data_IF_872387855153
#
_entry.id   IF_872387855153
#
_cell.length_a   1.000
_cell.length_b   1.000
_cell.length_c   1.000
_cell.angle_alpha   90.00
_cell.angle_beta   90.00
_cell.angle_gamma   90.00
#
_symmetry.space_group_name_H-M   'P 1'
#
loop_
_entity.id
_entity.type
_entity.pdbx_description
1 polymer ?
#
# COMPACT_ATOMS: atom_id res chain seq x y z
N UNK A 1 0.16 8.23 29.54
CA UNK A 1 -0.53 8.04 28.03
C UNK A 1 0.73 7.29 27.55
N UNK A 2 0.29 5.96 27.31
CA UNK A 2 1.11 4.83 26.63
C UNK A 2 1.31 5.28 24.92
N UNK A 3 2.50 5.58 24.39
CA UNK A 3 2.60 6.17 23.08
C UNK A 3 2.86 4.98 22.45
N UNK A 4 2.06 4.90 21.29
CA UNK A 4 2.18 3.67 20.62
C UNK A 4 3.22 3.65 19.64
N UNK A 5 3.79 2.71 20.26
CA UNK A 5 5.28 2.94 19.20
C UNK A 5 4.87 2.00 17.82
N UNK A 6 4.83 3.22 17.12
CA UNK A 6 5.18 2.68 15.35
C UNK A 6 6.16 2.24 15.19
N UNK A 7 6.26 0.70 15.05
CA UNK A 7 7.15 -0.31 14.66
C UNK A 7 7.81 0.14 13.36
N UNK A 8 8.61 1.20 12.82
CA UNK A 8 9.19 1.58 11.47
C UNK A 8 9.95 0.29 11.25
N UNK A 9 9.78 -1.02 11.30
CA UNK A 9 10.46 -1.97 10.87
C UNK A 9 9.91 -3.00 10.46
N UNK A 10 10.71 -3.57 8.79
CA UNK A 10 10.32 -4.40 8.02
C UNK A 10 11.26 -5.88 9.36
N UNK A 11 10.85 -7.00 9.27
CA UNK A 11 11.40 -7.80 9.63
C UNK A 11 11.62 -9.08 8.20
N UNK A 12 12.88 -10.01 8.28
CA UNK A 12 12.96 -10.84 7.24
C UNK A 12 12.46 -12.07 7.78
N UNK A 13 11.77 -13.35 6.96
CA UNK A 13 10.86 -13.79 7.22
C UNK A 13 11.37 -14.54 6.17
N UNK A 14 12.21 -15.94 6.21
CA UNK A 14 12.77 -17.65 5.57
C UNK A 14 11.69 -18.48 5.49
N UNK A 15 11.49 -19.58 4.52
CA UNK A 15 10.91 -20.71 4.41
C UNK A 15 11.55 -21.37 3.80
N UNK A 16 12.35 -22.73 3.31
CA UNK A 16 13.05 -23.00 2.34
C UNK A 16 13.38 -22.22 1.33
N UNK A 17 13.73 -22.22 -0.01
CA UNK A 17 14.05 -21.28 -0.34
C UNK A 17 13.70 -18.99 -0.65
N UNK A 18 12.38 -19.11 -0.15
CA UNK A 18 11.75 -18.18 -0.24
C UNK A 18 12.31 -17.32 1.13
N UNK A 19 12.88 -15.84 1.07
CA UNK A 19 13.23 -15.00 1.48
C UNK A 19 11.90 -13.45 1.44
N UNK A 20 11.48 -13.19 2.49
CA UNK A 20 11.15 -11.97 2.55
C UNK A 20 10.91 -10.89 3.20
N UNK A 21 11.13 -9.82 3.03
CA UNK A 21 10.86 -8.60 4.18
C UNK A 21 9.46 -8.46 3.89
N UNK A 22 9.16 -8.46 5.49
CA UNK A 22 7.41 -8.42 6.36
C UNK A 22 8.01 -7.03 7.04
N UNK A 23 6.28 -5.66 6.25
CA UNK A 23 6.78 -4.57 6.61
C UNK A 23 4.99 -4.75 7.52
N UNK A 24 5.20 -4.56 9.04
CA UNK A 24 3.59 -3.59 9.15
C UNK A 24 3.18 -2.24 8.98
N UNK A 25 2.12 -2.64 8.87
CA UNK A 25 1.63 -1.08 7.19
C UNK A 25 0.12 -1.06 7.77
N UNK A 26 -0.17 -0.53 9.34
CA UNK A 26 -0.89 -0.17 9.42
C UNK A 26 -2.13 0.94 9.12
N UNK A 27 -3.01 0.38 8.78
CA UNK A 27 -4.50 1.78 8.06
C UNK A 27 -5.51 1.18 7.85
N UNK A 28 -5.42 0.40 7.04
CA UNK A 28 -6.64 0.08 6.46
C UNK A 28 -7.19 -1.38 7.05
N UNK A 29 -6.27 -1.66 8.28
CA UNK A 29 -6.50 -2.93 9.05
C UNK A 29 -5.47 -2.53 9.88
N UNK A 30 -5.51 -3.02 11.87
CA UNK A 30 -4.60 -2.47 12.52
C UNK A 30 -3.58 -3.49 12.26
N UNK A 31 -3.69 -5.11 11.53
CA UNK A 31 -2.62 -5.76 11.64
C UNK A 31 -2.31 -6.41 10.31
N UNK A 32 -2.31 -4.79 9.28
CA UNK A 32 -2.12 -4.90 7.77
C UNK A 32 -0.59 -5.01 7.53
N UNK A 33 -0.17 -5.94 7.08
CA UNK A 33 1.25 -5.81 6.57
C UNK A 33 1.57 -6.19 4.94
N UNK A 34 2.80 -5.37 4.54
CA UNK A 34 3.17 -5.84 3.42
C UNK A 34 4.10 -6.70 3.09
N UNK A 35 4.39 -7.18 1.69
CA UNK A 35 5.65 -8.42 1.45
C UNK A 35 6.30 -7.88 0.40
N UNK A 36 8.04 -8.04 0.75
CA UNK A 36 8.83 -8.32 -0.60
C UNK A 36 10.35 -8.57 -0.77
N UNK A 37 10.43 -9.53 -1.70
CA UNK A 37 11.86 -10.04 -2.20
C UNK A 37 10.80 -11.11 -3.67
N UNK A 38 12.09 -11.72 -4.29
CA UNK A 38 11.60 -12.36 -5.76
C UNK A 38 11.18 -11.68 -6.55
N UNK A 39 11.39 -10.45 -6.81
CA UNK A 39 10.74 -9.55 -7.94
C UNK A 39 9.56 -9.14 -7.93
N UNK A 40 8.85 -8.90 -6.53
CA UNK A 40 7.91 -8.75 -6.58
C UNK A 40 7.84 -8.00 -4.87
N UNK A 41 6.07 -7.29 -5.32
CA UNK A 41 6.14 -6.50 -3.91
C UNK A 41 4.25 -6.39 -3.62
N UNK A 42 4.14 -7.17 -2.65
CA UNK A 42 2.36 -7.52 -3.08
C UNK A 42 2.14 -6.36 -1.42
N UNK A 43 1.13 -5.59 -1.90
CA UNK A 43 1.24 -4.71 -1.58
C UNK A 43 -0.63 -4.62 -0.41
N UNK A 44 -1.00 -5.44 -0.63
CA UNK A 44 -2.32 -5.90 0.05
C UNK A 44 -3.22 -4.67 -0.31
N UNK A 45 -3.84 -4.50 0.78
CA UNK A 45 -4.95 -3.06 0.53
C UNK A 45 -4.23 -2.34 1.39
N UNK A 46 -2.80 -2.16 1.35
CA UNK A 46 -2.22 -0.48 1.39
C UNK A 46 -2.65 0.57 0.06
N UNK A 47 -2.20 -0.69 -0.70
CA UNK A 47 -2.04 0.03 -2.59
C UNK A 47 -2.53 -0.71 -3.41
N UNK A 48 -3.44 -0.56 -3.81
CA UNK A 48 -4.24 -0.65 -5.17
C UNK A 48 -3.22 -0.09 -6.43
N UNK A 49 -3.90 -0.44 -7.93
CA UNK A 49 -2.44 -0.17 -9.08
C UNK A 49 -2.54 1.28 -8.67
N UNK A 50 -3.48 2.04 -8.69
CA UNK A 50 -3.74 3.41 -8.55
C UNK A 50 -4.01 4.29 -7.79
N UNK A 51 -4.78 3.32 -6.56
CA UNK A 51 -5.39 3.39 -5.22
C UNK A 51 -4.50 3.34 -4.10
N UNK A 52 -5.44 3.27 -3.01
CA UNK A 52 -5.27 2.75 -1.53
C UNK A 52 -6.46 1.96 -1.03
N UNK A 53 -6.26 1.10 -0.08
CA UNK A 53 -7.62 0.91 0.80
C UNK A 53 -8.20 1.83 1.36
N UNK A 54 -9.70 1.83 1.42
CA UNK A 54 -10.53 2.45 2.80
C UNK A 54 -10.01 2.71 4.16
N UNK A 55 -10.06 3.31 4.63
CA UNK A 55 -9.49 3.94 6.43
C UNK A 55 -10.84 4.25 7.17
N UNK A 56 -12.02 3.75 7.00
CA UNK A 56 -13.49 4.33 7.74
C UNK A 56 -14.26 2.96 7.94
N UNK A 57 -13.73 1.81 8.00
CA UNK A 57 -14.02 0.55 8.54
C UNK A 57 -13.96 0.69 10.32
N UNK A 58 -14.47 -0.23 10.75
CA UNK A 58 -13.64 -0.69 12.34
C UNK A 58 -12.42 -1.01 12.53
N UNK A 59 -11.89 0.09 13.37
CA UNK A 59 -10.26 -0.66 13.71
C UNK A 59 -9.48 0.42 12.92
N UNK A 60 -9.39 1.23 11.41
CA UNK A 60 -8.99 1.50 9.80
C UNK A 60 -8.62 3.29 10.85
N UNK A 61 -7.47 3.50 10.57
CA UNK A 61 -6.84 4.59 11.01
C UNK A 61 -6.40 5.62 9.19
N UNK A 62 -6.39 6.73 9.39
CA UNK A 62 -6.26 7.30 8.05
C UNK A 62 -4.94 7.70 8.24
N UNK A 63 -4.39 7.93 9.74
CA UNK A 63 -3.29 8.48 10.06
C UNK A 63 -2.49 7.93 9.61
N UNK A 64 -2.52 6.51 10.34
CA UNK A 64 -1.51 5.44 10.01
C UNK A 64 -1.48 4.69 8.57
N UNK A 65 -2.51 4.74 8.03
CA UNK A 65 -2.43 4.56 6.36
C UNK A 65 -1.61 5.46 5.69
N UNK A 66 -1.50 6.92 5.47
CA UNK A 66 -0.89 7.48 5.50
C UNK A 66 0.53 7.64 5.93
N UNK A 67 1.17 6.97 6.87
CA UNK A 67 2.69 6.92 7.09
C UNK A 67 3.04 5.80 6.44
N UNK A 68 2.01 4.69 6.30
CA UNK A 68 2.40 2.99 5.76
C UNK A 68 2.48 3.45 4.84
N UNK A 69 1.71 4.26 3.45
CA UNK A 69 2.27 4.44 2.06
C UNK A 69 3.35 5.55 2.09
N UNK A 70 3.94 6.17 3.22
CA UNK A 70 4.97 6.53 2.73
C UNK A 70 5.98 6.16 3.29
N UNK A 71 6.02 5.29 3.99
CA UNK A 71 6.82 4.36 4.36
C UNK A 71 7.24 2.94 2.91
N UNK A 72 6.12 2.52 2.57
CA UNK A 72 6.04 1.93 1.45
C UNK A 72 6.83 2.59 0.51
N UNK A 73 6.74 3.99 0.15
CA UNK A 73 6.97 4.43 -1.19
C UNK A 73 8.39 4.52 -0.74
N UNK A 74 8.88 4.41 0.11
CA UNK A 74 10.33 4.66 0.60
C UNK A 74 11.09 3.18 -0.09
N UNK A 75 10.71 2.25 0.77
CA UNK A 75 10.94 0.94 0.09
C UNK A 75 11.00 0.84 -1.65
N UNK A 76 9.82 1.22 -1.78
CA UNK A 76 9.79 0.95 -3.56
C UNK A 76 10.28 1.81 -4.16
N UNK A 77 11.52 2.81 -3.62
CA UNK A 77 11.96 3.66 -4.29
C UNK A 77 13.73 3.08 -4.01
N UNK A 78 13.93 1.88 -3.70
CA UNK A 78 14.95 1.22 -3.10
C UNK A 78 15.41 -0.52 -3.75
N UNK A 79 13.57 0.00 -4.59
CA UNK A 79 13.37 -1.61 -5.26
C UNK A 79 13.51 -1.36 -7.00
N UNK A 80 14.20 -2.58 -7.54
CA UNK A 80 14.64 -2.40 -8.91
C UNK A 80 13.18 -2.18 -9.48
N UNK A 81 13.25 -1.09 -10.36
CA UNK A 81 12.06 -0.64 -10.84
C UNK A 81 10.97 -1.67 -11.66
N UNK A 82 11.51 -2.27 -12.36
CA UNK A 82 10.94 -3.48 -13.17
C UNK A 82 10.32 -4.53 -12.33
N UNK A 83 10.23 -4.96 -10.96
CA UNK A 83 9.92 -5.28 -10.26
C UNK A 83 7.74 -5.12 -10.02
N UNK A 84 7.30 -6.64 -9.57
CA UNK A 84 5.81 -5.94 -9.73
C UNK A 84 5.16 -5.78 -8.94
N UNK A 85 4.95 -4.74 -8.79
CA UNK A 85 3.89 -4.27 -8.01
C UNK A 85 2.23 -4.54 -7.47
N UNK A 86 2.12 -6.24 -7.32
CA UNK A 86 0.45 -6.78 -7.00
C UNK A 86 -0.14 -6.10 -5.84
N UNK A 87 -1.55 -5.61 -6.15
CA UNK A 87 -2.86 -4.93 -5.34
C UNK A 87 -3.36 -5.91 -4.58
N UNK A 88 -3.93 -5.78 -3.32
CA UNK A 88 -4.84 -6.36 -2.70
C UNK A 88 -5.83 -6.90 -3.54
N UNK A 89 -6.35 -5.75 -4.18
CA UNK A 89 -7.91 -5.95 -5.07
C UNK A 89 -7.20 -5.20 -6.34
N UNK A 90 -8.27 -5.53 -7.53
CA UNK A 90 -8.23 -4.98 -9.01
C UNK A 90 -9.25 -3.61 -8.69
N UNK A 91 -8.62 -2.91 -9.49
CA UNK A 91 -9.58 -1.43 -10.08
C UNK A 91 -8.64 -0.74 -10.99
N UNK A 92 -9.30 -0.12 -11.79
CA UNK A 92 -9.14 0.86 -12.95
C UNK A 92 -7.91 1.41 -12.84
N UNK A 93 -6.89 1.42 -13.53
CA UNK A 93 -5.93 1.95 -14.36
C UNK A 93 -5.82 2.94 -15.05
N UNK A 94 -4.81 3.77 -14.97
CA UNK A 94 -4.89 5.12 -15.79
C UNK A 94 -5.56 5.48 -16.53
N UNK A 95 -5.31 4.05 -17.35
CA UNK A 95 -5.72 4.22 -18.78
C UNK A 95 -7.11 3.34 -19.28
N UNK A 96 -7.89 3.32 -18.03
CA UNK A 96 -9.15 2.25 -17.61
C UNK A 96 -8.85 1.26 -18.11
N UNK A 97 -7.83 -0.01 -17.80
CA UNK A 97 -7.80 -0.87 -17.77
C UNK A 97 -7.65 -1.53 -16.48
N UNK A 98 -7.60 -3.12 -15.92
CA UNK A 98 -7.41 -3.33 -14.93
C UNK A 98 -6.43 -4.50 -14.74
N UNK A 99 -5.19 -3.82 -14.46
CA UNK A 99 -4.21 -4.49 -14.72
C UNK A 99 -4.11 -5.97 -13.38
N UNK A 100 -3.67 -6.66 -13.18
CA UNK A 100 -3.02 -7.94 -12.22
C UNK A 100 -2.24 -7.03 -11.40
N UNK A 101 -0.83 -6.29 -11.95
CA UNK A 101 -0.18 -5.43 -11.41
C UNK A 101 0.51 -4.42 -12.30
N UNK A 102 1.06 -3.63 -11.45
CA UNK A 102 1.91 -2.96 -12.39
C UNK A 102 3.42 -2.79 -11.92
N UNK A 103 4.13 -2.23 -12.51
CA UNK A 103 5.36 -2.36 -12.25
C UNK A 103 5.98 -1.41 -11.16
N UNK A 104 6.88 -1.34 -10.36
CA UNK A 104 7.27 -0.30 -9.60
C UNK A 104 7.47 1.11 -9.80
N UNK A 105 8.07 1.49 -10.90
CA UNK A 105 7.97 2.52 -12.03
C UNK A 105 6.60 3.23 -11.67
N UNK A 106 6.05 2.24 -12.54
CA UNK A 106 4.16 2.85 -12.99
C UNK A 106 3.79 3.37 -11.47
N UNK A 107 3.88 2.37 -10.63
CA UNK A 107 3.40 2.91 -9.47
C UNK A 107 4.27 3.62 -9.02
N UNK A 108 5.08 4.55 -8.71
CA UNK A 108 5.79 5.38 -8.02
C UNK A 108 5.66 6.69 -8.68
N UNK A 109 5.20 6.44 -10.50
CA UNK A 109 5.03 7.93 -11.36
C UNK A 109 3.53 8.03 -11.31
N UNK A 110 2.51 7.45 -10.45
CA UNK A 110 1.52 7.57 -11.14
C UNK A 110 0.21 7.03 -9.82
N UNK A 111 0.38 5.86 -9.12
CA UNK A 111 -0.28 5.73 -7.74
C UNK A 111 -0.84 7.30 -7.07
N UNK A 112 -2.18 7.43 -6.45
CA UNK A 112 -2.27 8.75 -6.30
C UNK A 112 -1.96 9.13 -4.83
N UNK A 113 -2.38 7.59 -4.25
CA UNK A 113 -2.09 7.54 -2.41
C UNK A 113 -0.56 7.12 -2.27
N UNK A 114 0.77 7.06 -3.24
CA UNK A 114 1.74 6.97 -3.23
C UNK A 114 2.32 8.70 -3.46
N UNK A 115 2.21 9.63 -3.80
CA UNK A 115 2.22 10.92 -4.50
C UNK A 115 1.34 11.86 -3.86
N UNK A 116 0.67 11.31 -2.78
CA UNK A 116 -0.29 12.25 -1.79
C UNK A 116 0.75 12.73 -0.12
N UNK A 117 1.69 13.57 -0.33
CA UNK A 117 2.67 13.42 0.18
C UNK A 117 2.47 14.47 2.16
N UNK A 118 1.48 14.75 1.69
CA UNK A 118 0.57 15.83 2.84
C UNK A 118 -0.34 15.15 3.19
N UNK A 119 -0.31 14.75 4.40
CA UNK A 119 -1.60 14.12 5.04
C UNK A 119 -3.28 14.49 4.99
N UNK A 120 -3.31 16.05 4.28
CA UNK A 120 -4.34 16.74 4.74
C UNK A 120 -4.73 16.41 2.42
N UNK A 121 -3.87 16.29 2.25
CA UNK A 121 -4.20 15.95 0.67
C UNK A 121 -4.10 14.49 0.57
N UNK A 122 -3.55 13.60 1.08
CA UNK A 122 -4.26 11.72 1.70
C UNK A 122 -5.66 12.31 1.93
N UNK A 123 -6.00 12.75 3.11
CA UNK A 123 -7.40 12.37 3.63
C UNK A 123 -8.58 12.58 2.29
N UNK A 124 -8.19 13.60 1.40
CA UNK A 124 -9.18 14.40 0.87
C UNK A 124 -9.00 13.24 -0.79
N UNK A 125 -8.38 12.25 -0.61
CA UNK A 125 -8.59 11.58 -2.06
C UNK A 125 -10.19 10.90 -1.82
N UNK A 126 -10.38 10.57 -3.45
CA UNK A 126 -11.75 10.31 -3.29
C UNK A 126 -12.11 8.77 -2.46
N UNK A 127 -11.11 7.67 -2.81
CA UNK A 127 -11.12 6.37 -2.19
C UNK A 127 -11.14 5.99 -0.76
N UNK A 128 -10.91 7.31 0.15
CA UNK A 128 -10.56 7.08 1.45
C UNK A 128 -11.92 6.57 2.09
N UNK A 129 -13.17 6.42 1.80
CA UNK A 129 -13.91 5.41 1.60
C UNK A 129 -14.66 5.02 0.89
N UNK A 130 -15.62 3.98 0.69
CA UNK A 130 -15.88 3.26 -0.43
C UNK A 130 -17.19 3.62 -0.74
N UNK A 131 -17.95 4.10 -1.53
CA UNK A 131 -19.26 3.78 -2.74
C UNK A 131 -19.50 2.65 -2.03
N UNK A 132 -20.44 2.04 -1.13
CA UNK A 132 -20.57 0.43 -1.20
C UNK A 132 -21.29 0.16 -2.41
N UNK A 133 -21.73 1.03 -3.69
CA UNK A 133 -22.32 1.03 -4.55
C UNK A 133 -21.52 0.95 -5.85
N UNK A 134 -19.91 0.79 -5.63
CA UNK A 134 -19.11 0.72 -6.88
C UNK A 134 -18.21 -0.56 -6.68
N UNK A 135 -18.88 -1.45 -5.44
CA UNK A 135 -18.20 -2.62 -5.45
C UNK A 135 -18.73 -3.81 -5.96
N UNK A 136 -19.86 -4.11 -6.95
CA UNK A 136 -20.69 -4.54 -7.94
C UNK A 136 -19.81 -4.99 -8.89
#
# INVERSE_FOLDING_TARGET
MNGIIILKSSVEWSAGGITLSVTHSPGHAPGHCTFHGHGVYHAGDLLFTAASGRVDLPGSDPTAQWWSVLFARGILRDLPQDWRLIPGHRYDWIDGSTPDWVSVAEALAHNYALNARELEVFKNLPFQRFDDDIAA
#
